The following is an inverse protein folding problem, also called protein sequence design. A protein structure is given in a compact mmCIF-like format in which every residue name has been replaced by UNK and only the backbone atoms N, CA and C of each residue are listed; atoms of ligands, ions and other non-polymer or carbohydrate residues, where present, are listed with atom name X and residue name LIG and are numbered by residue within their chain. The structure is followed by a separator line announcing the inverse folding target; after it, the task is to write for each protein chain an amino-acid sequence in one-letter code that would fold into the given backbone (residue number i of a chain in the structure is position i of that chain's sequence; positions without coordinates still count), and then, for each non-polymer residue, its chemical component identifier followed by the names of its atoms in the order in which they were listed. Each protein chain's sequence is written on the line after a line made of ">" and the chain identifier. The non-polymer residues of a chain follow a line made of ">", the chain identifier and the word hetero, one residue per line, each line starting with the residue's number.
data_IF_394219472835
#
_entry.id   IF_394219472835
#
_cell.length_a   1.000
_cell.length_b   1.000
_cell.length_c   1.000
_cell.angle_alpha   90.00
_cell.angle_beta   90.00
_cell.angle_gamma   90.00
#
_symmetry.space_group_name_H-M   'P 1'
#
loop_
_entity.id
_entity.type
_entity.pdbx_description
1 polymer ?
#
# COMPACT_ATOMS: atom_id res chain seq x y z
N UNK A 1 -47.38 -4.72 20.42
CA UNK A 1 -46.09 -4.55 20.83
C UNK A 1 -45.12 -5.39 20.77
N UNK A 2 -45.37 -6.87 20.98
CA UNK A 2 -43.93 -7.61 20.71
C UNK A 2 -43.96 -7.32 19.35
N UNK A 3 -44.84 -7.75 18.51
CA UNK A 3 -44.27 -7.33 16.81
C UNK A 3 -43.62 -6.30 16.66
N UNK A 4 -43.52 -4.95 17.09
CA UNK A 4 -43.12 -3.73 17.15
C UNK A 4 -41.48 -3.82 17.72
N UNK A 5 -41.64 -4.24 18.70
CA UNK A 5 -40.28 -4.92 19.55
C UNK A 5 -39.44 -5.37 18.54
N UNK A 6 -39.80 -6.84 17.87
CA UNK A 6 -39.02 -7.30 17.02
C UNK A 6 -38.52 -7.02 15.71
N UNK A 7 -39.54 -6.01 15.18
CA UNK A 7 -38.82 -5.42 13.86
C UNK A 7 -38.12 -4.11 14.44
N UNK A 8 -38.01 -3.33 14.92
CA UNK A 8 -37.55 -2.24 15.70
C UNK A 8 -35.94 -3.05 15.93
N UNK A 9 -35.78 -3.96 16.47
CA UNK A 9 -34.62 -4.91 16.80
C UNK A 9 -33.74 -5.45 15.36
N UNK A 10 -34.50 -5.94 14.70
CA UNK A 10 -33.99 -6.09 13.13
C UNK A 10 -33.51 -4.94 12.45
N UNK A 11 -34.11 -3.78 12.51
CA UNK A 11 -33.91 -3.20 11.75
C UNK A 11 -32.51 -2.32 12.52
N UNK A 12 -32.15 -2.40 13.82
CA UNK A 12 -30.97 -1.95 14.29
C UNK A 12 -29.97 -2.72 14.15
N UNK A 13 -30.11 -4.28 13.77
CA UNK A 13 -29.46 -5.49 13.55
C UNK A 13 -28.44 -5.14 12.11
N UNK A 14 -29.69 -4.77 11.16
CA UNK A 14 -29.19 -4.22 9.46
C UNK A 14 -28.50 -3.41 9.84
N UNK A 15 -29.07 -2.13 10.54
CA UNK A 15 -28.54 -0.89 10.28
C UNK A 15 -26.82 -1.21 11.01
N UNK A 16 -26.15 -1.79 11.93
CA UNK A 16 -25.25 -2.00 12.79
C UNK A 16 -24.41 -2.56 11.67
N UNK A 17 -24.95 -4.10 10.97
CA UNK A 17 -24.63 -5.20 10.07
C UNK A 17 -23.90 -4.14 8.55
N UNK A 18 -24.48 -3.13 8.22
CA UNK A 18 -24.67 -2.08 7.30
C UNK A 18 -23.26 -1.51 7.44
N UNK A 19 -23.54 -0.53 8.80
CA UNK A 19 -22.45 -0.01 9.30
C UNK A 19 -20.82 -0.24 9.52
N UNK A 20 -21.16 -1.67 9.99
CA UNK A 20 -19.39 -2.80 10.17
C UNK A 20 -19.21 -2.65 8.86
N UNK A 21 -19.74 -3.57 7.64
CA UNK A 21 -20.03 -3.37 6.48
C UNK A 21 -19.01 -2.62 5.78
N UNK A 22 -19.62 -1.10 5.73
CA UNK A 22 -19.26 -0.21 5.36
C UNK A 22 -17.99 0.23 5.61
N UNK A 23 -17.73 0.35 6.80
CA UNK A 23 -16.33 0.89 7.68
C UNK A 23 -15.09 -0.34 7.68
N UNK A 24 -15.39 -1.65 7.46
CA UNK A 24 -14.87 -2.80 6.88
C UNK A 24 -13.59 -2.88 5.72
N UNK A 25 -14.21 -2.01 4.52
CA UNK A 25 -13.19 -2.15 3.44
C UNK A 25 -13.24 -0.18 2.78
N UNK A 26 -12.53 0.22 3.79
CA UNK A 26 -12.44 1.91 3.40
C UNK A 26 -11.59 2.25 2.19
N UNK A 27 -10.63 1.41 1.91
CA UNK A 27 -9.32 1.90 0.40
C UNK A 27 -9.87 1.00 -0.18
N UNK A 28 -11.17 -0.09 -0.60
CA UNK A 28 -11.19 -0.43 -1.51
C UNK A 28 -11.73 -0.31 -2.71
N UNK A 29 -10.79 -1.03 -3.88
CA UNK A 29 -10.18 0.05 -5.30
C UNK A 29 -10.01 1.16 -5.51
N UNK A 30 -9.44 1.55 -4.55
CA UNK A 30 -8.51 2.55 -5.23
C UNK A 30 -7.09 2.34 -5.54
N UNK A 31 -6.80 3.15 -6.53
CA UNK A 31 -5.77 2.95 -7.36
C UNK A 31 -4.60 3.96 -7.39
N UNK A 32 -3.59 3.71 -7.28
CA UNK A 32 -2.12 4.97 -7.08
C UNK A 32 -1.57 4.73 -8.04
N UNK A 33 -0.41 5.64 -8.56
CA UNK A 33 0.31 5.82 -9.95
C UNK A 33 1.27 6.83 -10.02
N UNK A 34 2.55 6.50 -10.26
CA UNK A 34 2.99 7.67 -10.12
C UNK A 34 4.85 7.24 -10.96
N UNK A 35 5.73 8.56 -11.28
CA UNK A 35 6.99 8.13 -11.23
C UNK A 35 7.61 8.18 -9.73
N UNK A 36 8.27 7.24 -9.12
CA UNK A 36 9.24 7.27 -8.33
C UNK A 36 10.63 7.53 -8.81
N UNK A 37 11.28 8.61 -8.36
CA UNK A 37 12.38 8.89 -8.55
C UNK A 37 13.71 9.09 -7.19
N UNK A 38 14.36 8.40 -6.77
CA UNK A 38 15.33 8.43 -5.40
C UNK A 38 16.63 8.13 -5.92
N UNK A 39 17.11 8.60 -4.73
CA UNK A 39 18.68 9.09 -4.67
C UNK A 39 19.62 9.09 -3.42
N UNK A 40 20.17 7.98 -2.90
CA UNK A 40 20.54 8.30 -2.04
C UNK A 40 22.58 7.86 -1.25
N UNK A 41 22.87 8.31 -0.97
CA UNK A 41 24.32 8.00 -0.13
C UNK A 41 24.34 7.52 1.13
N UNK A 42 24.29 6.06 0.98
CA UNK A 42 24.28 5.35 2.46
C UNK A 42 25.54 4.71 2.95
N UNK A 43 25.59 4.14 3.61
CA UNK A 43 26.97 3.40 4.70
C UNK A 43 27.11 2.26 3.82
N UNK A 44 25.87 1.58 2.98
CA UNK A 44 25.96 0.37 1.52
C UNK A 44 26.16 0.34 0.57
N UNK A 45 26.60 1.66 0.50
CA UNK A 45 26.64 2.49 -1.43
C UNK A 45 25.60 3.60 -1.66
N UNK A 46 25.99 3.75 -2.89
CA UNK A 46 25.33 4.97 -3.60
C UNK A 46 24.24 3.71 -4.57
N UNK A 47 23.19 4.66 -4.18
CA UNK A 47 21.67 3.72 -4.21
C UNK A 47 20.66 4.99 -5.30
N UNK A 48 20.53 4.68 -6.39
CA UNK A 48 19.19 5.40 -6.88
C UNK A 48 18.58 4.15 -7.41
N UNK A 49 17.22 4.90 -7.59
CA UNK A 49 15.89 4.52 -8.90
C UNK A 49 15.34 5.23 -9.53
N UNK A 50 14.68 4.70 -10.74
CA UNK A 50 13.22 5.31 -11.32
C UNK A 50 12.53 4.58 -11.87
N UNK A 51 11.32 4.47 -11.35
CA UNK A 51 10.32 3.47 -11.28
C UNK A 51 8.93 4.17 -11.21
N UNK A 52 8.46 3.41 -12.75
CA UNK A 52 6.70 3.75 -12.56
C UNK A 52 6.43 2.34 -11.05
N UNK A 53 5.80 3.37 -10.32
CA UNK A 53 4.93 2.60 -9.29
C UNK A 53 3.76 2.96 -8.94
N UNK A 54 3.00 1.93 -8.92
CA UNK A 54 1.48 1.37 -8.85
C UNK A 54 1.42 0.70 -8.01
N UNK A 55 0.00 0.73 -7.25
CA UNK A 55 -0.09 0.72 -6.07
C UNK A 55 -1.93 0.37 -5.91
N UNK A 56 -2.20 -0.79 -5.55
CA UNK A 56 -3.65 -0.86 -5.83
C UNK A 56 -4.56 -1.86 -4.45
N UNK A 57 -5.05 -1.13 -3.70
CA UNK A 57 -6.11 -1.75 -2.45
C UNK A 57 -7.13 -2.51 -2.88
N UNK A 58 -7.15 -3.83 -2.83
CA UNK A 58 -8.12 -4.92 -3.17
C UNK A 58 -9.30 -5.32 -1.95
N UNK A 59 -10.12 -6.19 -1.86
CA UNK A 59 -10.92 -6.60 -0.40
C UNK A 59 -10.19 -7.25 0.84
N UNK A 60 -10.87 -7.04 1.66
CA UNK A 60 -10.14 -7.31 3.11
C UNK A 60 -8.59 -7.22 3.14
N UNK A 61 -8.70 -5.57 2.97
CA UNK A 61 -7.51 -5.22 3.78
C UNK A 61 -6.54 -5.86 3.11
N UNK A 62 -6.32 -5.89 1.92
CA UNK A 62 -5.37 -7.04 0.84
C UNK A 62 -4.80 -5.55 0.11
N UNK A 63 -3.67 -5.89 -0.63
CA UNK A 63 -3.48 -5.05 -1.98
C UNK A 63 -1.80 -5.23 -2.37
N UNK A 64 -1.51 -4.43 -3.68
CA UNK A 64 -0.09 -4.67 -4.15
C UNK A 64 0.44 -3.66 -4.35
N UNK A 65 1.79 -3.75 -4.74
CA UNK A 65 2.24 -2.02 -5.29
C UNK A 65 3.18 -2.97 -6.32
N UNK A 66 3.67 -2.52 -7.52
CA UNK A 66 4.13 -2.91 -8.45
C UNK A 66 5.26 -1.77 -9.20
N UNK A 67 6.49 -2.28 -9.10
CA UNK A 67 7.40 -1.34 -9.36
C UNK A 67 8.08 -1.97 -10.50
N UNK A 68 8.48 -0.89 -11.79
CA UNK A 68 9.13 -0.91 -12.86
C UNK A 68 9.74 0.12 -13.32
N UNK A 69 10.96 -0.23 -13.99
CA UNK A 69 12.15 0.60 -14.14
C UNK A 69 13.42 -0.31 -14.06
N UNK A 70 14.17 1.30 -13.53
CA UNK A 70 15.44 0.74 -13.26
C UNK A 70 16.01 1.20 -11.91
N UNK A 71 17.04 0.85 -11.66
CA UNK A 71 17.57 0.27 -10.38
C UNK A 71 19.45 0.92 -10.44
N UNK A 72 19.86 1.31 -9.14
CA UNK A 72 21.57 1.69 -9.71
C UNK A 72 22.33 1.61 -8.47
N UNK A 73 22.90 0.55 -8.19
CA UNK A 73 23.84 0.09 -6.85
C UNK A 73 25.37 0.51 -7.56
N UNK A 74 26.07 1.55 -7.01
CA UNK A 74 27.29 1.46 -7.04
C UNK A 74 27.83 1.80 -8.82
N UNK A 75 27.26 2.49 -9.33
CA UNK A 75 27.14 2.58 -10.50
C UNK A 75 26.90 1.57 -11.66
N UNK A 76 26.26 0.54 -10.92
CA UNK A 76 25.47 -0.63 -11.82
C UNK A 76 24.32 -0.69 -12.12
N UNK A 77 23.82 -0.95 -12.73
CA UNK A 77 22.57 -0.39 -13.34
C UNK A 77 21.92 -1.43 -13.90
N UNK A 78 20.54 -2.06 -12.93
CA UNK A 78 19.20 -3.03 -12.78
C UNK A 78 18.52 -2.97 -13.25
N UNK A 79 17.53 -3.73 -14.31
CA UNK A 79 16.29 -3.64 -14.31
C UNK A 79 15.46 -4.36 -12.91
N UNK A 80 14.43 -3.48 -12.88
CA UNK A 80 13.77 -3.42 -11.70
C UNK A 80 12.33 -3.95 -12.10
N UNK A 81 11.84 -5.18 -11.65
CA UNK A 81 10.01 -5.24 -12.39
C UNK A 81 9.72 -6.11 -11.25
N UNK A 82 9.31 -5.67 -10.14
CA UNK A 82 8.70 -6.59 -9.00
C UNK A 82 7.11 -5.88 -8.21
N UNK A 83 6.18 -7.43 -8.10
CA UNK A 83 4.90 -6.96 -7.64
C UNK A 83 4.96 -7.37 -6.39
N UNK A 84 5.12 -6.66 -5.00
CA UNK A 84 4.80 -6.77 -3.71
C UNK A 84 3.25 -6.87 -3.64
N UNK A 85 2.67 -7.98 -2.88
CA UNK A 85 1.56 -7.85 -2.11
C UNK A 85 1.46 -7.44 -0.51
N UNK A 86 0.39 -6.84 0.04
CA UNK A 86 0.10 -6.39 1.25
C UNK A 86 -0.65 -6.38 2.10
N UNK A 87 -0.83 -6.64 3.22
CA UNK A 87 -1.95 -6.39 4.29
C UNK A 87 -1.48 -5.22 4.81
N UNK A 88 -3.38 -4.62 5.20
CA UNK A 88 -3.33 -2.81 5.83
C UNK A 88 -3.78 -3.38 6.91
N UNK A 89 -3.80 -2.11 7.92
CA UNK A 89 -4.70 -2.41 9.13
C UNK A 89 -4.43 -0.97 9.46
N UNK A 90 -5.18 -0.43 10.25
CA UNK A 90 -5.55 0.94 10.94
C UNK A 90 -4.90 0.37 11.99
N UNK A 91 -3.72 1.51 12.74
CA UNK A 91 -3.50 1.65 14.02
C UNK A 91 -3.86 2.64 14.76
N UNK A 92 -4.10 3.49 14.59
CA UNK A 92 -4.61 5.10 15.18
C UNK A 92 -5.46 5.34 14.46
N UNK A 93 -6.04 6.26 15.17
CA UNK A 93 -7.34 7.66 14.95
C UNK A 93 -6.68 8.63 14.50
N UNK A 94 -5.60 8.54 14.33
CA UNK A 94 -4.65 9.99 13.57
C UNK A 94 -4.38 9.08 11.93
N UNK A 95 -4.69 8.38 11.19
CA UNK A 95 -4.95 7.83 9.77
C UNK A 95 -3.38 7.01 9.76
N UNK A 96 -2.96 6.30 10.77
CA UNK A 96 -1.77 5.59 10.94
C UNK A 96 -2.39 4.24 10.08
N UNK A 97 -1.66 3.69 9.79
CA UNK A 97 -1.81 2.49 9.19
C UNK A 97 0.04 1.43 9.09
N UNK A 98 -0.52 -0.42 9.46
CA UNK A 98 0.45 -0.49 9.00
C UNK A 98 0.32 -1.61 7.91
N UNK A 99 1.46 -1.16 7.00
CA UNK A 99 1.76 -1.99 6.14
C UNK A 99 1.98 -3.37 6.31
N UNK A 100 1.75 -4.61 5.81
CA UNK A 100 2.70 -5.87 5.76
C UNK A 100 2.93 -6.49 4.93
N UNK A 101 4.35 -6.18 4.02
CA UNK A 101 4.52 -7.43 3.35
C UNK A 101 4.32 -8.69 2.86
N UNK A 102 3.19 -8.73 2.12
CA UNK A 102 3.30 -10.66 2.75
C UNK A 102 3.67 -11.79 1.52
N UNK A 103 4.09 -11.29 0.54
CA UNK A 103 4.75 -11.94 -0.74
C UNK A 103 5.24 -10.98 -1.76
N UNK A 104 6.33 -11.69 -2.85
CA UNK A 104 6.87 -10.52 -3.69
C UNK A 104 6.85 -11.46 -4.80
N UNK A 105 6.38 -11.31 -6.20
CA UNK A 105 6.73 -11.93 -7.53
C UNK A 105 8.22 -10.94 -8.20
N UNK A 106 8.70 -11.54 -8.67
CA UNK A 106 9.98 -11.29 -9.40
C UNK A 106 9.48 -11.79 -10.72
N UNK A 107 9.54 -10.56 -11.56
CA UNK A 107 9.22 -11.00 -13.07
C UNK A 107 10.95 -11.52 -13.85
N UNK A 108 10.98 -12.12 -14.45
CA UNK A 108 11.99 -12.62 -15.33
C UNK A 108 13.24 -11.70 -15.44
N UNK A 109 12.47 -10.33 -16.13
CA UNK A 109 13.32 -9.29 -16.16
C UNK A 109 13.70 -8.43 -15.49
N UNK A 110 13.43 -9.04 -14.32
CA UNK A 110 14.71 -8.32 -13.37
C UNK A 110 16.09 -8.97 -12.98
N UNK A 111 16.75 -8.02 -12.91
CA UNK A 111 17.97 -8.68 -12.72
C UNK A 111 18.63 -8.13 -11.38
N UNK A 112 17.56 -7.40 -10.64
CA UNK A 112 18.61 -5.89 -9.82
C UNK A 112 19.05 -7.92 -8.50
N UNK A 113 20.03 -7.95 -8.15
CA UNK A 113 20.32 -8.12 -7.01
C UNK A 113 19.60 -8.13 -5.08
N UNK A 114 19.09 -9.17 -4.47
CA UNK A 114 18.13 -8.50 -3.15
C UNK A 114 19.75 -8.08 -2.15
N UNK A 115 20.97 -8.31 -2.62
CA UNK A 115 21.57 -7.55 -1.75
C UNK A 115 21.93 -6.26 -1.55
N UNK A 116 21.53 -5.50 -3.51
CA UNK A 116 21.60 -4.22 -3.50
C UNK A 116 19.90 -3.61 -3.09
N UNK A 117 18.85 -4.29 -3.33
CA UNK A 117 17.80 -4.05 -3.06
C UNK A 117 16.99 -4.19 -1.82
N UNK A 118 17.00 -4.97 -1.06
CA UNK A 118 16.98 -5.21 0.59
C UNK A 118 17.00 -3.65 1.46
N UNK A 119 18.03 -3.05 0.96
CA UNK A 119 18.48 -1.99 1.72
C UNK A 119 17.28 -0.68 1.52
N UNK A 120 16.56 -0.36 0.63
CA UNK A 120 15.98 0.65 0.05
C UNK A 120 14.90 0.41 -0.49
N UNK A 121 13.97 -1.23 -0.63
CA UNK A 121 12.68 -1.68 -0.88
C UNK A 121 12.49 -2.08 0.33
N UNK A 122 10.81 -2.20 1.00
CA UNK A 122 10.65 -2.90 1.79
C UNK A 122 10.69 -4.75 1.38
N UNK A 123 11.14 -5.11 2.02
CA UNK A 123 11.48 -6.86 2.09
C UNK A 123 10.10 -7.45 2.95
N UNK A 124 10.23 -8.90 2.25
CA UNK A 124 8.82 -9.87 2.84
C UNK A 124 9.02 -9.74 4.17
N UNK A 125 8.02 -10.11 4.95
CA UNK A 125 7.71 -10.29 6.56
C UNK A 125 7.92 -8.76 6.99
N UNK A 126 8.65 -7.89 6.44
CA UNK A 126 8.38 -6.28 7.47
C UNK A 126 7.37 -5.30 7.41
N UNK A 127 7.29 -4.75 8.42
CA UNK A 127 6.04 -3.91 8.48
C UNK A 127 6.49 -2.76 8.57
N UNK A 128 6.31 -1.55 7.85
CA UNK A 128 6.18 0.04 7.06
C UNK A 128 4.63 0.60 7.87
N UNK A 129 4.73 1.71 8.27
CA UNK A 129 4.04 2.74 9.12
C UNK A 129 3.68 3.73 7.97
N UNK A 130 2.67 3.63 6.97
CA UNK A 130 2.47 4.89 6.20
C UNK A 130 1.04 5.49 6.91
N UNK A 131 0.80 6.72 6.59
CA UNK A 131 -0.65 7.47 6.59
C UNK A 131 -1.08 7.70 5.81
N UNK A 132 -2.84 7.13 5.85
CA UNK A 132 -3.44 7.24 4.57
C UNK A 132 -4.86 7.97 4.79
N UNK A 133 -4.26 9.29 4.41
CA UNK A 133 -4.80 10.54 4.58
C UNK A 133 -5.77 10.74 3.69
N UNK A 134 -7.21 10.65 3.76
CA UNK A 134 -8.58 10.89 2.89
C UNK A 134 -8.42 12.43 2.50
N UNK A 135 -8.41 12.38 1.11
CA UNK A 135 -9.10 14.21 0.90
C UNK A 135 -10.35 14.37 0.29
N UNK A 136 -10.71 13.19 -0.43
CA UNK A 136 -12.15 13.10 -0.45
C UNK A 136 -13.08 11.68 -0.82
N UNK A 137 -13.89 11.62 -1.43
CA UNK A 137 -14.34 10.55 -1.20
C UNK A 137 -14.18 9.31 -2.64
N UNK A 138 -13.10 10.15 -3.37
CA UNK A 138 -12.41 9.53 -4.48
C UNK A 138 -10.56 9.45 -4.55
N UNK A 139 -10.34 10.35 -3.93
CA UNK A 139 -8.70 10.17 -3.55
C UNK A 139 -8.53 9.95 -2.20
N UNK A 140 -7.41 9.80 -1.84
CA UNK A 140 -6.33 9.65 -0.66
C UNK A 140 -4.83 9.74 -1.06
N UNK A 141 -3.89 9.87 -0.42
CA UNK A 141 -2.74 10.24 0.21
C UNK A 141 -2.60 9.03 1.16
N UNK A 142 -1.25 8.62 0.28
CA UNK A 142 -0.49 7.27 0.69
C UNK A 142 1.17 7.82 1.51
N UNK A 143 1.19 8.19 2.51
CA UNK A 143 2.50 8.91 2.92
C UNK A 143 3.19 7.87 3.47
N UNK A 144 4.42 7.77 3.51
CA UNK A 144 5.46 7.16 3.86
C UNK A 144 6.61 7.95 5.04
N UNK A 145 7.08 7.58 5.91
CA UNK A 145 8.15 8.35 7.14
C UNK A 145 9.10 9.00 6.11
N UNK A 146 9.84 8.48 5.31
CA UNK A 146 10.99 8.33 4.43
C UNK A 146 10.85 8.37 2.64
N UNK A 147 9.74 8.34 2.52
CA UNK A 147 9.65 8.27 0.68
C UNK A 147 8.38 8.96 0.42
N UNK A 148 8.09 9.59 -1.08
CA UNK A 148 7.31 10.05 -2.00
C UNK A 148 6.01 9.85 -1.36
N UNK A 149 5.16 10.56 -1.28
CA UNK A 149 3.75 9.92 -1.12
C UNK A 149 3.23 9.91 -2.55
N UNK A 150 2.08 8.65 -2.34
CA UNK A 150 1.35 7.87 -3.38
C UNK A 150 0.05 9.06 -3.46
N UNK A 151 -0.55 9.27 -4.05
CA UNK A 151 -1.80 10.03 -4.71
C UNK A 151 -2.53 8.68 -5.34
N UNK A 152 -3.66 8.64 -4.61
CA UNK A 152 -4.91 7.39 -4.94
C UNK A 152 -5.89 8.08 -5.50
N UNK A 153 -6.37 7.26 -6.35
CA UNK A 153 -7.98 7.60 -7.09
C UNK A 153 -8.40 6.47 -6.88
N UNK A 154 -10.05 6.78 -6.94
CA UNK A 154 -10.68 5.77 -7.05
C UNK A 154 -11.54 5.90 -8.77
N UNK A 155 -11.43 5.04 -9.72
CA UNK A 155 -12.25 4.95 -10.53
C UNK A 155 -13.78 4.78 -10.57
#
# INVERSE_FOLDING_TARGET
>A
MKRIAVTVCLCLLFAGLFYLHYTYNPFEGFNCGGTMVYRANQVQGRFSYTVEAKMFFTKDHEGFYALNGTFTHDGQTFNLHRTKFFTYRRKNDQDLYEIIITRQIISSMDNAPPSATDPVLIPVGTSVLPRFRRIDKRSIIVSLIYSPFFICAKE
#
